data_IF_680126401254
#
_entry.id   IF_680126401254
#
_cell.length_a   1.000
_cell.length_b   1.000
_cell.length_c   1.000
_cell.angle_alpha   90.00
_cell.angle_beta   90.00
_cell.angle_gamma   90.00
#
_symmetry.space_group_name_H-M   'P 1'
#
loop_
_entity.id
_entity.type
_entity.pdbx_description
1 polymer ?
#
# COMPACT_ATOMS: atom_id res chain seq x y z
N UNK A 1 -13.50 18.50 -7.58
CA UNK A 1 -13.02 19.55 -7.26
C UNK A 1 -12.28 20.46 -8.18
N UNK A 2 -12.62 21.90 -8.47
CA UNK A 2 -11.80 23.01 -9.20
C UNK A 2 -11.15 23.97 -8.53
N UNK A 3 -12.15 24.24 -7.14
CA UNK A 3 -11.22 25.28 -6.46
C UNK A 3 -10.49 24.56 -5.60
N UNK A 4 -9.40 25.01 -4.62
CA UNK A 4 -8.55 24.57 -3.58
C UNK A 4 -9.20 24.65 -2.63
N UNK A 5 -9.29 23.76 -1.29
CA UNK A 5 -9.72 24.05 0.35
C UNK A 5 -8.33 24.37 0.70
N UNK A 6 -7.92 25.61 1.38
CA UNK A 6 -6.93 25.54 1.96
C UNK A 6 -7.11 25.41 3.61
N UNK A 7 -6.53 25.05 4.29
CA UNK A 7 -6.30 24.99 5.75
C UNK A 7 -5.26 26.48 5.89
N UNK A 8 -6.08 27.42 6.43
CA UNK A 8 -5.43 28.63 6.61
C UNK A 8 -4.92 29.21 7.82
N UNK A 9 -5.46 28.03 9.08
CA UNK A 9 -4.87 28.47 10.15
C UNK A 9 -5.06 27.19 10.93
N UNK A 10 -3.42 27.09 12.21
CA UNK A 10 -3.00 26.42 12.55
C UNK A 10 -3.41 25.64 13.33
N UNK A 11 -4.45 24.58 13.37
CA UNK A 11 -5.04 23.74 14.59
C UNK A 11 -4.67 23.72 15.89
N UNK A 12 -5.42 24.18 17.01
CA UNK A 12 -4.69 24.27 18.59
C UNK A 12 -5.51 23.17 19.35
N UNK A 13 -6.72 22.71 18.95
CA UNK A 13 -7.13 21.49 19.63
C UNK A 13 -6.57 20.19 19.29
N UNK A 14 -6.27 19.41 20.46
CA UNK A 14 -6.48 17.89 20.78
C UNK A 14 -6.91 17.19 21.39
N UNK A 15 -7.77 15.85 20.66
CA UNK A 15 -8.56 15.30 21.70
C UNK A 15 -8.17 13.88 21.75
N UNK A 16 -6.85 13.53 21.31
CA UNK A 16 -6.35 12.34 21.91
C UNK A 16 -5.17 12.73 23.15
N UNK A 17 -5.38 11.46 23.76
CA UNK A 17 -4.50 11.32 25.10
C UNK A 17 -4.40 9.42 25.43
N UNK A 18 -3.43 9.70 26.38
CA UNK A 18 -3.15 8.11 26.54
C UNK A 18 -4.36 7.20 26.65
N UNK A 19 -3.81 6.00 26.10
CA UNK A 19 -4.61 4.77 25.62
C UNK A 19 -5.48 4.97 24.75
N UNK A 20 -5.41 6.07 24.07
CA UNK A 20 -6.07 6.56 22.78
C UNK A 20 -5.25 5.35 21.62
N UNK A 21 -6.03 5.53 20.74
CA UNK A 21 -5.15 4.14 19.52
C UNK A 21 -4.92 4.98 18.09
N UNK A 22 -3.42 4.95 17.72
CA UNK A 22 -3.46 5.37 16.36
C UNK A 22 -2.85 4.16 15.44
N UNK A 23 -3.77 3.94 14.58
CA UNK A 23 -3.66 2.67 14.15
C UNK A 23 -2.61 3.14 12.32
N UNK A 24 -1.71 2.93 11.62
CA UNK A 24 -1.11 3.17 10.51
C UNK A 24 -1.42 2.10 9.89
N UNK A 25 -2.39 2.43 8.90
CA UNK A 25 -3.00 1.71 7.73
C UNK A 25 -2.19 2.25 6.50
N UNK A 26 -1.11 1.28 6.26
CA UNK A 26 0.17 1.25 5.94
C UNK A 26 1.60 0.54 5.96
N UNK A 27 2.56 0.17 5.63
CA UNK A 27 4.07 0.36 6.51
C UNK A 27 4.51 1.26 6.42
N UNK A 28 5.71 1.37 7.24
CA UNK A 28 6.58 2.10 7.38
C UNK A 28 8.06 1.50 6.62
N UNK A 29 8.44 2.08 5.32
CA UNK A 29 9.59 2.22 5.27
C UNK A 29 10.52 3.25 5.06
N UNK A 30 11.09 3.43 5.87
CA UNK A 30 12.29 4.64 6.00
C UNK A 30 12.02 5.95 6.65
N UNK A 31 12.25 7.15 6.15
CA UNK A 31 11.72 8.40 6.73
C UNK A 31 10.74 8.79 5.03
N UNK A 32 9.32 9.05 5.84
CA UNK A 32 8.42 9.90 4.91
C UNK A 32 7.59 10.64 5.92
N UNK A 33 6.26 11.37 4.99
CA UNK A 33 5.63 11.80 5.64
C UNK A 33 5.06 11.24 7.23
N UNK A 34 4.68 9.78 7.26
CA UNK A 34 4.11 9.88 8.31
C UNK A 34 4.85 9.07 9.49
N UNK A 35 6.13 9.97 9.49
CA UNK A 35 6.55 9.68 10.66
C UNK A 35 6.70 10.74 11.29
N UNK A 36 6.40 11.87 10.90
CA UNK A 36 5.86 13.39 11.86
C UNK A 36 4.63 12.85 12.54
N UNK A 37 3.72 12.41 11.43
CA UNK A 37 2.49 11.96 12.58
C UNK A 37 2.32 10.96 13.26
N UNK A 38 3.17 9.69 13.44
CA UNK A 38 3.44 8.95 14.01
C UNK A 38 3.97 9.56 15.06
N UNK A 39 5.64 10.47 15.50
CA UNK A 39 5.64 10.97 16.40
C UNK A 39 5.00 11.76 17.13
N UNK A 40 3.75 11.97 16.67
CA UNK A 40 2.71 13.08 17.47
C UNK A 40 2.06 12.28 18.05
N UNK A 41 1.50 10.89 17.44
CA UNK A 41 0.65 10.50 18.49
C UNK A 41 1.04 9.47 19.30
N UNK A 42 2.73 9.67 19.31
CA UNK A 42 3.05 9.03 20.38
C UNK A 42 3.57 10.04 21.64
N UNK A 43 3.74 11.69 20.95
CA UNK A 43 4.01 12.17 22.47
C UNK A 43 2.70 12.47 22.75
N UNK A 44 1.47 12.10 22.19
CA UNK A 44 0.30 12.15 22.68
C UNK A 44 -0.50 11.14 23.54
N UNK A 45 1.02 10.04 23.76
CA UNK A 45 0.86 8.88 24.78
C UNK A 45 -0.40 7.99 23.90
N UNK A 46 -0.73 7.68 22.42
CA UNK A 46 -1.47 7.18 22.24
C UNK A 46 -0.86 5.56 21.85
N UNK A 47 -1.74 4.32 22.41
CA UNK A 47 -1.27 3.25 21.82
C UNK A 47 -1.03 3.08 20.64
N UNK A 48 0.22 2.44 19.81
CA UNK A 48 0.76 2.70 18.54
C UNK A 48 0.36 0.76 17.89
N UNK A 49 -0.33 1.27 16.74
CA UNK A 49 -0.52 -0.22 15.90
C UNK A 49 -0.67 -0.44 14.48
N UNK A 50 0.06 -1.08 13.85
CA UNK A 50 0.52 -1.04 12.62
C UNK A 50 -0.38 -2.10 11.80
N UNK A 51 -0.44 -2.43 10.14
CA UNK A 51 -0.40 -3.49 9.50
C UNK A 51 0.91 -3.94 8.95
N UNK A 52 0.42 -4.73 8.66
CA UNK A 52 1.59 -5.57 7.46
C UNK A 52 0.92 -5.41 6.04
N UNK A 53 2.00 -5.23 4.83
CA UNK A 53 1.61 -5.56 3.31
C UNK A 53 2.02 -7.11 3.31
N UNK A 54 2.97 -8.16 4.22
CA UNK A 54 3.09 -9.16 4.09
C UNK A 54 4.55 -9.08 3.21
N UNK A 55 5.25 -10.81 2.62
CA UNK A 55 6.20 -10.64 1.93
C UNK A 55 5.45 -11.37 0.95
N UNK A 56 6.31 -12.07 -0.32
CA UNK A 56 6.42 -12.97 -1.19
C UNK A 56 7.56 -14.18 -1.13
N UNK A 57 6.87 -15.11 -0.90
CA UNK A 57 8.04 -16.27 -1.02
C UNK A 57 8.74 -16.65 -2.22
N UNK A 58 9.27 -17.49 -2.46
CA UNK A 58 9.89 -18.10 -3.70
C UNK A 58 9.28 -18.63 -4.83
N UNK A 59 8.10 -18.73 -4.50
CA UNK A 59 6.83 -19.31 -5.72
C UNK A 59 5.78 -17.42 -6.01
N UNK A 60 6.44 -16.34 -5.42
CA UNK A 60 5.31 -15.42 -5.24
C UNK A 60 4.45 -15.11 -4.66
N UNK A 61 3.91 -16.26 -4.22
CA UNK A 61 2.73 -15.95 -3.12
C UNK A 61 2.65 -15.66 -1.69
N UNK A 62 1.65 -14.55 -1.40
CA UNK A 62 1.48 -13.59 -0.79
C UNK A 62 1.62 -14.55 1.12
N UNK A 63 2.53 -14.31 2.03
CA UNK A 63 2.29 -14.73 3.08
C UNK A 63 2.89 -13.44 4.53
N UNK A 64 2.49 -14.06 5.42
CA UNK A 64 2.94 -13.29 7.27
C UNK A 64 4.26 -12.84 7.01
N UNK A 65 4.23 -12.07 7.95
CA UNK A 65 5.93 -11.52 8.38
C UNK A 65 6.26 -12.95 9.19
N UNK A 66 7.12 -13.71 9.01
CA UNK A 66 8.28 -14.14 10.50
C UNK A 66 8.06 -13.66 11.10
N UNK A 67 8.65 -14.26 12.60
CA UNK A 67 8.72 -13.71 13.70
C UNK A 67 10.18 -13.10 13.88
N UNK A 68 11.21 -12.63 12.91
CA UNK A 68 12.04 -12.14 12.87
C UNK A 68 11.83 -10.86 11.99
N UNK A 69 10.89 -11.13 11.24
CA UNK A 69 10.36 -9.88 10.25
C UNK A 69 9.50 -9.02 11.03
N UNK A 70 8.47 -9.64 11.53
CA UNK A 70 7.73 -9.01 12.64
C UNK A 70 8.03 -8.35 13.57
N UNK A 71 9.35 -8.78 14.12
CA UNK A 71 10.14 -8.11 15.81
C UNK A 71 10.68 -6.80 14.87
N UNK A 72 11.59 -6.80 13.44
CA UNK A 72 12.13 -5.57 13.22
C UNK A 72 11.20 -4.84 12.34
N UNK A 73 10.00 -5.33 12.60
CA UNK A 73 9.16 -4.00 12.33
C UNK A 73 8.33 -3.76 13.13
N UNK A 74 7.86 -4.10 14.21
CA UNK A 74 7.55 -3.70 15.48
C UNK A 74 8.40 -2.68 15.53
N UNK A 75 9.97 -2.74 15.89
CA UNK A 75 10.88 -2.37 16.34
C UNK A 75 10.64 -0.70 15.68
N UNK A 76 10.63 -0.95 14.69
CA UNK A 76 10.77 0.28 13.28
C UNK A 76 9.49 1.22 13.24
N UNK A 77 7.91 0.18 14.01
CA UNK A 77 7.05 1.05 14.22
C UNK A 77 6.80 1.60 15.53
N UNK A 78 7.81 1.77 16.16
CA UNK A 78 7.67 1.19 17.91
C UNK A 78 5.24 0.92 18.16
N UNK A 79 5.18 0.05 17.99
CA UNK A 79 4.42 -0.26 18.34
C UNK A 79 3.89 -2.22 17.84
N UNK A 80 2.70 -2.49 17.96
CA UNK A 80 2.28 -3.59 17.45
C UNK A 80 1.87 -3.77 15.90
N UNK A 81 2.06 -4.91 15.33
CA UNK A 81 1.77 -5.06 13.80
C UNK A 81 0.56 -6.21 14.53
N UNK A 82 -0.58 -5.94 13.65
CA UNK A 82 -1.34 -7.55 13.40
C UNK A 82 -0.52 -7.71 12.06
N UNK A 83 -0.05 -9.09 12.08
CA UNK A 83 0.42 -9.90 11.15
C UNK A 83 -0.27 -10.69 10.12
N UNK A 84 -1.36 -9.50 9.52
CA UNK A 84 -2.19 -10.42 8.26
C UNK A 84 -1.64 -9.51 7.22
N UNK A 85 -1.28 -10.23 6.07
CA UNK A 85 -0.71 -9.58 4.88
C UNK A 85 -2.11 -8.77 4.44
N UNK A 86 -1.91 -7.49 4.34
CA UNK A 86 -3.20 -6.40 3.86
C UNK A 86 -2.26 -6.10 2.46
N UNK A 87 -1.30 -6.51 1.24
CA UNK A 87 -1.27 -6.27 0.15
C UNK A 87 -2.53 -5.85 -0.56
N UNK A 88 -2.67 -4.21 -1.17
CA UNK A 88 -3.57 -3.87 -1.91
C UNK A 88 -2.90 -4.17 -3.96
N UNK A 89 -3.52 -3.86 -4.27
CA UNK A 89 -3.41 -3.81 -5.58
C UNK A 89 -3.43 -5.39 -6.15
N UNK A 90 -3.49 -5.43 -7.54
CA UNK A 90 -3.82 -6.77 -8.51
C UNK A 90 -3.38 -7.21 -8.92
N UNK A 91 -1.63 -6.47 -9.55
CA UNK A 91 -1.24 -7.06 -10.32
C UNK A 91 -0.43 -8.54 -10.66
N UNK A 92 -0.59 -8.89 -9.28
CA UNK A 92 0.01 -10.03 -8.87
C UNK A 92 -0.77 -11.12 -8.16
N UNK A 93 -2.10 -10.79 -8.97
CA UNK A 93 -3.38 -11.76 -8.81
C UNK A 93 -4.00 -12.23 -9.68
N UNK A 94 -4.39 -13.53 -9.74
CA UNK A 94 -4.97 -14.39 -10.77
C UNK A 94 -5.93 -15.70 -10.23
N UNK A 95 -6.75 -16.00 -11.29
CA UNK A 95 -7.92 -17.36 -11.76
C UNK A 95 -6.69 -18.34 -10.79
N UNK A 96 -6.52 -19.23 -10.22
CA UNK A 96 -5.81 -20.58 -10.04
C UNK A 96 -5.65 -21.00 -11.58
N UNK A 97 -3.75 -21.25 -11.44
CA UNK A 97 -3.31 -22.07 -12.58
C UNK A 97 -3.20 -20.06 -13.68
N UNK A 98 -3.99 -19.49 -13.62
CA UNK A 98 -3.84 -18.18 -14.63
C UNK A 98 -2.80 -17.35 -14.29
N UNK A 99 -1.71 -16.76 -15.25
CA UNK A 99 -1.37 -15.63 -15.85
C UNK A 99 -1.78 -14.11 -14.95
N UNK A 100 -0.71 -13.74 -14.08
CA UNK A 100 -1.66 -12.73 -13.25
C UNK A 100 -0.91 -11.46 -14.65
N UNK A 101 -1.37 -9.85 -13.94
CA UNK A 101 -1.26 -9.32 -14.97
C UNK A 101 0.02 -8.30 -15.17
N UNK A 102 0.99 -9.01 -14.65
CA UNK A 102 2.10 -8.79 -14.31
C UNK A 102 2.67 -9.57 -15.44
N UNK A 103 2.48 -10.82 -15.47
CA UNK A 103 2.91 -11.99 -16.09
C UNK A 103 2.38 -11.45 -17.94
N UNK A 104 1.20 -11.16 -17.95
CA UNK A 104 0.74 -10.94 -18.75
C UNK A 104 1.03 -9.53 -20.00
N UNK A 105 2.23 -8.42 -19.01
CA UNK A 105 3.00 -7.64 -19.49
C UNK A 105 4.26 -7.57 -19.85
N UNK A 106 4.80 -9.05 -19.15
CA UNK A 106 5.91 -9.71 -19.08
C UNK A 106 6.40 -10.13 -20.63
N UNK A 107 5.52 -9.74 -21.35
CA UNK A 107 5.43 -10.31 -22.83
C UNK A 107 5.86 -8.93 -23.44
N UNK A 108 5.25 -7.87 -23.19
CA UNK A 108 5.68 -6.88 -24.04
C UNK A 108 7.28 -6.06 -24.20
N UNK A 109 7.49 -5.58 -25.37
CA UNK A 109 8.93 -4.83 -25.22
C UNK A 109 8.69 -3.52 -25.44
N UNK A 110 9.89 -2.87 -26.16
CA UNK A 110 10.01 -1.68 -26.15
C UNK A 110 8.76 -0.67 -26.99
N UNK A 111 9.60 -2.20 -28.53
CA UNK A 111 8.42 -2.05 -29.56
C UNK A 111 7.38 -2.01 -30.09
N UNK A 112 6.69 -3.29 -28.79
CA UNK A 112 5.10 -3.63 -28.94
C UNK A 112 4.45 -3.06 -27.95
N UNK A 113 4.98 -2.77 -26.85
CA UNK A 113 4.08 -2.34 -25.53
C UNK A 113 2.81 -1.22 -26.24
N UNK A 114 3.33 -0.36 -27.01
CA UNK A 114 2.11 0.75 -27.25
C UNK A 114 0.74 0.41 -28.52
N UNK A 115 1.36 -1.15 -28.82
CA UNK A 115 0.06 -1.69 -29.86
C UNK A 115 -0.58 -3.12 -29.10
N UNK A 116 0.21 -3.75 -28.05
CA UNK A 116 -0.65 -4.67 -27.16
C UNK A 116 -1.40 -4.17 -26.48
N UNK A 117 -2.31 -5.56 -26.56
CA UNK A 117 -3.47 -5.87 -26.18
C UNK A 117 -3.79 -6.68 -25.39
N UNK A 118 -4.70 -6.11 -24.02
CA UNK A 118 -5.07 -6.92 -23.08
C UNK A 118 -6.17 -7.66 -22.73
N UNK A 119 -6.62 -8.75 -22.91
CA UNK A 119 -8.00 -9.00 -22.58
C UNK A 119 -8.19 -8.68 -20.89
N UNK A 120 -9.53 -7.32 -21.09
CA UNK A 120 -10.07 -6.80 -20.27
C UNK A 120 -10.82 -7.63 -19.59
N UNK A 121 -11.59 -8.24 -19.95
CA UNK A 121 -12.33 -9.44 -18.95
C UNK A 121 -11.82 -10.23 -18.47
N UNK A 122 -10.35 -10.69 -18.64
CA UNK A 122 -9.20 -11.57 -17.72
C UNK A 122 -8.79 -10.47 -16.45
N UNK A 123 -8.69 -9.51 -16.98
CA UNK A 123 -8.06 -8.00 -15.89
C UNK A 123 -9.02 -8.33 -14.93
N UNK A 124 -9.89 -7.99 -14.97
CA UNK A 124 -11.48 -7.79 -14.19
C UNK A 124 -11.46 -9.12 -13.04
N UNK A 125 -11.34 -10.03 -14.07
CA UNK A 125 -11.53 -11.33 -12.73
C UNK A 125 -10.12 -11.05 -11.92
N UNK A 126 -8.85 -11.24 -12.17
CA UNK A 126 -7.69 -10.54 -11.17
C UNK A 126 -8.18 -9.59 -10.39
N UNK A 127 -8.86 -8.43 -10.66
CA UNK A 127 -9.09 -7.37 -10.16
C UNK A 127 -9.91 -7.95 -8.98
N UNK A 128 -11.13 -8.35 -9.45
CA UNK A 128 -12.52 -9.03 -8.79
C UNK A 128 -11.22 -10.03 -7.14
N UNK A 129 -10.59 -10.90 -7.36
CA UNK A 129 -10.06 -11.97 -6.56
C UNK A 129 -8.94 -11.21 -5.74
N UNK A 130 -8.27 -9.94 -6.22
CA UNK A 130 -7.53 -9.35 -5.62
C UNK A 130 -8.09 -8.06 -4.47
N UNK A 131 -9.75 -7.68 -5.06
CA UNK A 131 -10.89 -7.00 -4.25
C UNK A 131 -11.30 -8.19 -2.87
N UNK A 132 -11.47 -9.47 -3.59
CA UNK A 132 -11.96 -10.11 -2.08
C UNK A 132 -10.75 -10.60 -1.39
N UNK A 133 -9.51 -10.72 -1.74
CA UNK A 133 -8.74 -10.93 -0.68
C UNK A 133 -8.21 -9.69 0.13
N UNK A 134 -8.37 -8.92 -0.71
CA UNK A 134 -7.82 -7.60 0.29
C UNK A 134 -8.80 -7.35 1.40
N UNK A 135 -10.18 -7.37 1.09
CA UNK A 135 -11.50 -7.31 1.93
C UNK A 135 -11.86 -7.88 2.66
N UNK A 136 -11.32 -9.31 2.33
CA UNK A 136 -11.18 -10.96 3.55
C UNK A 136 -9.79 -10.49 4.19
N UNK A 137 -8.64 -10.04 3.87
CA UNK A 137 -7.64 -9.51 5.24
C UNK A 137 -7.80 -8.34 6.10
N UNK A 138 -8.74 -7.55 5.06
CA UNK A 138 -8.76 -6.60 6.12
C UNK A 138 -10.32 -6.47 7.25
N UNK A 139 -10.95 -7.85 7.24
CA UNK A 139 -11.57 -8.09 7.86
C UNK A 139 -11.35 -8.59 8.99
N UNK A 140 -10.03 -9.58 8.68
CA UNK A 140 -9.60 -10.57 10.16
C UNK A 140 -8.69 -9.57 10.64
N UNK A 141 -8.23 -8.25 9.98
CA UNK A 141 -7.36 -7.12 10.54
C UNK A 141 -8.08 -6.51 11.03
N UNK A 142 -9.68 -5.97 11.32
CA UNK A 142 -10.57 -5.34 12.05
C UNK A 142 -10.65 -5.92 13.36
N UNK A 143 -11.05 -7.13 13.05
CA UNK A 143 -11.52 -8.16 14.03
C UNK A 143 -9.89 -8.13 15.13
N UNK A 144 -9.12 -8.36 14.88
CA UNK A 144 -8.26 -8.48 15.37
C UNK A 144 -8.07 -6.82 16.38
N UNK A 145 -8.19 -6.07 15.64
CA UNK A 145 -8.21 -4.84 15.74
C UNK A 145 -9.60 -4.34 17.66
N UNK A 146 -10.45 -4.69 16.78
CA UNK A 146 -11.53 -4.41 17.84
C UNK A 146 -10.48 -4.68 19.00
N UNK A 147 -10.55 -5.77 19.63
CA UNK A 147 -9.68 -6.55 20.64
C UNK A 147 -8.78 -6.01 21.27
N UNK A 148 -8.04 -4.55 20.22
CA UNK A 148 -7.40 -4.16 20.80
C UNK A 148 -7.65 -2.78 21.47
N UNK A 149 -8.66 -1.89 21.00
CA UNK A 149 -9.66 -1.21 21.38
C UNK A 149 -10.54 -1.05 22.30
N UNK A 150 -10.59 -0.44 23.46
CA UNK A 150 -11.06 -0.53 25.06
C UNK A 150 -12.38 0.79 24.69
N UNK A 151 -13.52 0.44 25.23
CA UNK A 151 -14.77 0.99 25.37
C UNK A 151 -14.43 2.62 25.48
N UNK A 152 -14.98 3.62 24.96
CA UNK A 152 -14.46 5.06 25.11
C UNK A 152 -13.54 5.78 24.85
N UNK A 153 -12.69 5.06 24.14
CA UNK A 153 -11.41 5.18 23.53
C UNK A 153 -11.74 6.12 22.15
N UNK A 154 -10.65 7.18 21.64
CA UNK A 154 -10.18 8.06 20.86
C UNK A 154 -9.87 7.08 19.50
N UNK A 155 -9.70 6.85 18.34
CA UNK A 155 -8.88 6.45 17.28
C UNK A 155 -8.65 6.87 16.25
N UNK A 156 -7.17 6.79 15.42
CA UNK A 156 -7.03 7.20 14.76
C UNK A 156 -6.33 6.54 13.62
N UNK A 157 -6.95 6.74 12.68
CA UNK A 157 -6.21 5.58 11.19
C UNK A 157 -6.11 6.69 10.20
N UNK A 158 -4.57 6.18 10.06
CA UNK A 158 -3.83 6.96 9.53
C UNK A 158 -3.82 6.08 7.95
N UNK A 159 -3.89 6.18 6.71
CA UNK A 159 -4.19 5.55 5.50
C UNK A 159 -2.73 6.03 4.51
N UNK A 160 -1.61 5.39 4.64
CA UNK A 160 -0.64 5.71 3.85
C UNK A 160 -0.39 5.04 2.77
N UNK A 161 -1.12 4.18 2.37
CA UNK A 161 -0.57 3.14 0.92
C UNK A 161 -0.87 4.32 -0.40
N UNK A 162 -0.01 4.17 -1.28
CA UNK A 162 0.27 5.05 -2.59
C UNK A 162 1.04 3.72 -3.31
N UNK A 163 0.93 3.11 -4.40
CA UNK A 163 1.77 2.50 -5.03
C UNK A 163 0.99 1.98 -6.56
N UNK A 164 1.28 0.97 -6.62
CA UNK A 164 0.38 0.29 -7.78
C UNK A 164 0.93 -0.12 -9.12
N UNK A 165 2.41 0.28 -9.46
CA UNK A 165 3.37 0.36 -10.81
C UNK A 165 3.70 -1.52 -10.83
N UNK A 166 3.00 -1.89 -11.66
CA UNK A 166 3.27 -3.47 -11.64
C UNK A 166 4.76 -3.47 -12.48
N UNK A 167 5.26 -4.62 -11.84
CA UNK A 167 6.70 -5.52 -12.04
C UNK A 167 7.03 -5.64 -13.45
N UNK A 168 6.63 -5.10 -14.50
CA UNK A 168 7.04 -5.51 -15.79
C UNK A 168 8.05 -4.39 -16.06
N UNK A 169 9.23 -5.04 -17.21
CA UNK A 169 10.56 -4.47 -17.19
C UNK A 169 10.76 -3.72 -18.55
N UNK A 170 9.41 -3.16 -19.26
CA UNK A 170 8.97 -2.23 -20.07
C UNK A 170 8.70 -1.13 -19.43
N UNK A 171 8.19 -1.43 -18.38
CA UNK A 171 7.46 0.11 -17.68
C UNK A 171 8.59 0.82 -17.31
N UNK A 172 9.62 0.69 -16.55
CA UNK A 172 10.97 1.41 -15.77
C UNK A 172 11.60 1.85 -17.44
N UNK A 173 11.61 1.19 -18.42
CA UNK A 173 11.97 2.15 -19.36
C UNK A 173 11.28 3.28 -19.84
N UNK A 174 9.96 2.92 -19.81
CA UNK A 174 9.06 4.21 -20.68
C UNK A 174 9.44 4.96 -19.61
N UNK A 175 8.94 4.76 -18.09
CA UNK A 175 9.25 5.75 -16.58
C UNK A 175 10.33 6.65 -16.85
N UNK A 176 11.53 6.21 -17.23
CA UNK A 176 12.93 6.79 -17.54
C UNK A 176 12.70 7.93 -18.76
N UNK A 177 12.11 7.39 -19.81
CA UNK A 177 11.80 8.60 -20.77
C UNK A 177 11.09 9.42 -20.18
N UNK A 178 9.76 9.26 -19.23
CA UNK A 178 8.65 10.37 -19.15
C UNK A 178 9.10 11.25 -18.12
N UNK A 179 9.66 10.96 -17.36
CA UNK A 179 10.17 11.31 -15.83
C UNK A 179 11.43 12.77 -15.90
N UNK A 180 12.70 11.50 -16.87
CA UNK A 180 13.61 11.96 -17.03
C UNK A 180 14.35 12.35 -18.22
N UNK A 181 13.99 11.92 -19.40
CA UNK A 181 14.21 12.02 -20.55
C UNK A 181 13.79 13.56 -21.43
N UNK A 182 14.94 13.62 -22.37
CA UNK A 182 14.74 15.56 -22.66
C UNK A 182 15.35 15.49 -23.84
N UNK A 183 14.81 16.24 -24.84
CA UNK A 183 15.40 16.23 -26.36
C UNK A 183 14.92 14.95 -27.10
N UNK A 184 15.10 13.91 -27.52
CA UNK A 184 15.00 13.12 -28.13
C UNK A 184 14.86 12.19 -27.40
N UNK A 185 14.89 11.81 -26.17
CA UNK A 185 14.74 10.73 -25.01
C UNK A 185 13.44 11.46 -24.43
N UNK A 186 13.09 12.39 -24.63
CA UNK A 186 11.92 12.85 -24.39
C UNK A 186 10.59 11.54 -24.52
N UNK A 187 9.58 11.38 -23.65
CA UNK A 187 8.30 10.50 -23.78
C UNK A 187 7.26 11.38 -23.35
N UNK A 188 6.32 11.92 -23.80
CA UNK A 188 5.06 12.68 -23.45
C UNK A 188 4.54 11.41 -22.45
N UNK A 189 3.44 11.78 -21.24
CA UNK A 189 3.08 11.46 -20.22
C UNK A 189 1.98 10.77 -21.12
N UNK A 190 1.18 11.43 -21.93
CA UNK A 190 0.05 10.76 -22.64
C UNK A 190 0.49 9.84 -23.46
N UNK A 191 1.59 9.51 -24.18
CA UNK A 191 1.87 7.99 -24.22
C UNK A 191 1.61 6.62 -23.84
N UNK A 192 1.79 7.04 -22.62
CA UNK A 192 1.81 5.96 -21.86
C UNK A 192 -0.15 5.38 -21.21
#
# INVERSE_FOLDING_TARGET
MTELNPLRHIPEANVFRKGDVFVLFGELFGRGYATGLLDQARKAGMRIVGITVGRRDENNALRALTDNELAEAEARLGGTIINVPLMAGFDADAPVNGPTPTDLLAGMTLESWEHSKLDWDYIERCQAIATARFTTSLSQVMAILDGMIADGRNVFFAHTMAGGIPKAKVFLVLANRIYKGTSARHMSSQTL
#
